data_IF_694217399211
#
_entry.id   IF_694217399211
#
_cell.length_a   1.000
_cell.length_b   1.000
_cell.length_c   1.000
_cell.angle_alpha   90.00
_cell.angle_beta   90.00
_cell.angle_gamma   90.00
#
_symmetry.space_group_name_H-M   'P 1'
#
loop_
_entity.id
_entity.type
_entity.pdbx_description
1 polymer ?
#
# COMPACT_ATOMS: atom_id res chain seq x y z
N UNK A 1 -9.99 -18.38 -22.69
CA UNK A 1 -9.24 -17.83 -21.65
C UNK A 1 -8.40 -16.96 -21.92
N UNK A 2 -8.72 -15.84 -21.32
CA UNK A 2 -7.75 -14.95 -21.42
C UNK A 2 -6.31 -15.51 -20.61
N UNK A 3 -5.25 -15.57 -20.96
CA UNK A 3 -4.17 -15.79 -20.31
C UNK A 3 -2.65 -14.69 -20.13
N UNK A 4 -3.22 -13.98 -20.34
CA UNK A 4 -2.32 -12.38 -20.84
C UNK A 4 -2.73 -11.48 -19.75
N UNK A 5 -3.74 -11.35 -18.80
CA UNK A 5 -3.41 -10.28 -17.88
C UNK A 5 -2.76 -11.10 -16.75
N UNK A 6 -1.61 -10.41 -16.88
CA UNK A 6 -0.51 -9.97 -16.10
C UNK A 6 -1.32 -9.58 -14.56
N UNK A 7 -1.57 -10.62 -13.41
CA UNK A 7 -2.11 -10.01 -12.51
C UNK A 7 -1.35 -8.79 -12.07
N UNK A 8 -1.59 -7.68 -11.62
CA UNK A 8 -1.07 -6.58 -11.01
C UNK A 8 -2.05 -7.20 -9.37
N UNK A 9 -0.88 -7.88 -8.92
CA UNK A 9 -1.18 -7.73 -7.39
C UNK A 9 -1.75 -6.39 -6.90
N UNK A 10 -2.83 -6.36 -6.45
CA UNK A 10 -3.56 -5.25 -5.72
C UNK A 10 -3.67 -5.55 -4.26
N UNK A 11 -3.11 -4.46 -3.33
CA UNK A 11 -2.71 -4.73 -1.97
C UNK A 11 -3.81 -5.29 -1.18
N UNK A 12 -5.08 -4.60 -1.71
CA UNK A 12 -6.28 -4.66 -1.16
C UNK A 12 -7.03 -6.52 -1.35
N UNK A 13 -6.46 -6.55 -2.06
CA UNK A 13 -6.73 -8.35 -2.43
C UNK A 13 -6.90 -9.23 -0.99
N UNK A 14 -5.98 -9.06 -0.03
CA UNK A 14 -5.40 -9.55 1.22
C UNK A 14 -6.54 -9.37 2.32
N UNK A 15 -7.31 -8.38 1.74
CA UNK A 15 -8.01 -7.79 3.01
C UNK A 15 -9.72 -8.70 1.93
N UNK A 16 -10.59 -8.87 3.43
CA UNK A 16 -11.32 -9.56 3.79
C UNK A 16 -12.82 -8.12 3.66
N UNK A 17 -13.54 -8.32 2.48
CA UNK A 17 -14.85 -6.77 2.73
C UNK A 17 -15.06 -7.02 3.69
N UNK A 18 -14.86 -5.70 4.74
CA UNK A 18 -15.40 -5.21 5.75
C UNK A 18 -17.02 -5.29 5.65
N UNK A 19 -17.75 -4.70 4.72
CA UNK A 19 -19.03 -4.86 4.59
C UNK A 19 -19.55 -5.85 4.14
N UNK A 20 -18.97 -7.27 4.78
CA UNK A 20 -19.21 -8.84 4.62
C UNK A 20 -19.62 -9.16 6.05
N UNK A 21 -20.88 -8.93 6.93
CA UNK A 21 -21.51 -9.48 7.99
C UNK A 21 -21.10 -10.57 8.57
N UNK A 22 -20.83 -11.84 7.92
CA UNK A 22 -20.33 -13.09 8.11
C UNK A 22 -19.51 -13.96 7.26
N UNK A 23 -18.35 -13.55 6.96
CA UNK A 23 -17.32 -13.69 5.79
C UNK A 23 -17.38 -15.33 5.85
N UNK A 24 -16.73 -16.18 6.96
CA UNK A 24 -16.30 -17.64 6.97
C UNK A 24 -17.63 -18.53 6.42
N UNK A 25 -19.19 -17.99 6.70
CA UNK A 25 -20.06 -18.25 6.42
C UNK A 25 -20.30 -18.47 4.83
N UNK A 26 -20.06 -16.68 4.28
CA UNK A 26 -19.80 -16.38 2.69
C UNK A 26 -18.85 -17.78 1.98
N UNK A 27 -17.41 -17.82 2.23
CA UNK A 27 -16.68 -18.73 2.46
C UNK A 27 -17.53 -20.54 2.27
N UNK A 28 -17.97 -20.71 2.79
CA UNK A 28 -18.83 -21.78 3.53
C UNK A 28 -19.48 -22.30 2.10
N UNK A 29 -20.42 -21.35 1.88
CA UNK A 29 -21.17 -21.55 1.13
C UNK A 29 -20.50 -21.60 -0.39
N UNK A 30 -19.86 -20.71 -0.59
CA UNK A 30 -18.97 -20.77 -2.05
C UNK A 30 -18.31 -22.03 -1.92
N UNK A 31 -17.76 -22.89 -1.15
CA UNK A 31 -17.10 -24.18 -0.99
C UNK A 31 -17.85 -25.22 -1.26
N UNK A 32 -19.27 -25.19 -0.82
CA UNK A 32 -20.57 -25.97 -0.53
C UNK A 32 -20.85 -25.80 -2.20
N UNK A 33 -21.37 -24.78 -2.70
CA UNK A 33 -21.57 -24.49 -4.03
C UNK A 33 -20.13 -25.33 -5.27
N UNK A 34 -19.30 -25.12 -4.59
CA UNK A 34 -18.23 -25.87 -5.51
C UNK A 34 -17.91 -27.21 -5.36
N UNK A 35 -18.17 -27.97 -4.20
CA UNK A 35 -18.16 -28.95 -4.29
C UNK A 35 -19.52 -29.27 -4.95
N UNK A 36 -20.58 -29.05 -5.05
CA UNK A 36 -21.78 -29.58 -5.98
C UNK A 36 -21.47 -28.93 -7.44
N UNK A 37 -20.25 -28.72 -7.81
CA UNK A 37 -19.89 -28.66 -9.50
C UNK A 37 -20.32 -27.77 -9.80
N UNK A 38 -21.13 -26.79 -9.23
CA UNK A 38 -21.47 -25.46 -9.49
C UNK A 38 -20.82 -24.48 -9.76
N UNK A 39 -20.45 -23.69 -11.04
CA UNK A 39 -19.49 -22.71 -11.11
C UNK A 39 -19.77 -21.45 -10.47
N UNK A 40 -19.26 -20.91 -9.44
CA UNK A 40 -19.52 -19.82 -8.71
C UNK A 40 -17.97 -18.71 -8.43
N UNK A 41 -18.40 -17.83 -8.03
CA UNK A 41 -17.14 -16.76 -7.73
C UNK A 41 -17.17 -16.45 -5.94
N UNK A 42 -16.16 -16.67 -5.22
CA UNK A 42 -15.83 -16.29 -4.55
C UNK A 42 -15.47 -14.56 -4.25
N UNK A 43 -16.78 -14.24 -4.18
CA UNK A 43 -16.75 -12.78 -3.72
C UNK A 43 -16.70 -12.18 -2.19
N UNK A 44 -15.39 -12.20 -1.38
CA UNK A 44 -14.70 -11.58 -0.55
C UNK A 44 -13.76 -10.90 -0.33
N UNK A 45 -12.92 -10.64 -1.33
CA UNK A 45 -12.09 -9.72 -1.38
C UNK A 45 -12.61 -8.51 -1.33
N UNK A 46 -12.31 -7.27 -0.79
CA UNK A 46 -12.96 -6.02 -0.55
C UNK A 46 -12.03 -4.75 -1.73
N UNK A 47 -12.96 -4.02 -2.27
CA UNK A 47 -12.50 -2.88 -3.70
C UNK A 47 -12.01 -1.92 -2.79
N UNK A 48 -12.17 -1.66 -1.50
CA UNK A 48 -11.94 -0.30 -0.54
C UNK A 48 -10.42 0.23 -0.39
N UNK A 49 -9.43 0.56 -1.73
CA UNK A 49 -8.60 0.95 -1.56
C UNK A 49 -7.66 1.57 0.26
N UNK A 50 -8.81 2.22 0.76
CA UNK A 50 -8.26 3.01 2.31
C UNK A 50 -8.10 1.57 3.30
N UNK A 51 -7.86 0.57 3.04
CA UNK A 51 -7.88 -0.61 3.73
C UNK A 51 -6.16 -0.76 3.76
N UNK A 52 -5.66 -0.41 2.37
CA UNK A 52 -4.10 -0.32 2.03
C UNK A 52 -3.78 1.04 2.92
N UNK A 53 -3.37 1.25 4.08
CA UNK A 53 -2.68 2.61 4.53
C UNK A 53 -1.79 2.74 4.80
N UNK A 54 -0.81 2.40 3.80
CA UNK A 54 0.64 2.36 4.11
C UNK A 54 1.31 1.96 2.18
N UNK A 55 0.97 3.23 1.43
CA UNK A 55 2.09 2.48 -0.17
C UNK A 55 3.64 3.39 0.33
N UNK A 56 4.60 3.14 -0.73
CA UNK A 56 5.93 2.96 -1.22
C UNK A 56 6.18 3.63 -2.39
N UNK A 57 6.99 4.82 -2.37
CA UNK A 57 7.40 5.49 -3.33
C UNK A 57 6.47 6.47 -3.99
N UNK A 58 5.27 7.22 -3.27
CA UNK A 58 4.90 8.24 -3.50
C UNK A 58 5.37 9.19 -2.64
N UNK A 59 5.72 10.66 -2.82
CA UNK A 59 6.29 11.81 -2.34
C UNK A 59 5.18 12.39 -1.38
N UNK A 60 5.26 12.01 -0.28
CA UNK A 60 4.24 12.62 0.93
C UNK A 60 3.96 14.52 0.09
N UNK A 61 2.73 15.04 0.36
CA UNK A 61 1.65 15.59 -0.60
C UNK A 61 2.07 17.20 0.14
N UNK A 62 2.05 16.49 1.67
CA UNK A 62 2.13 17.51 2.77
C UNK A 62 3.91 17.61 3.23
N UNK A 63 4.40 18.73 2.88
CA UNK A 63 5.96 19.40 3.72
C UNK A 63 6.32 18.62 4.80
N UNK A 64 5.40 18.30 6.14
CA UNK A 64 5.45 18.20 7.36
C UNK A 64 5.70 16.52 7.34
N UNK A 65 4.99 16.03 5.94
CA UNK A 65 5.72 14.59 6.69
C UNK A 65 6.74 14.28 5.75
N UNK A 66 7.67 14.85 4.70
CA UNK A 66 8.64 14.94 4.37
C UNK A 66 10.21 14.76 5.18
N UNK A 67 11.00 13.81 4.65
CA UNK A 67 12.35 13.93 5.36
C UNK A 67 12.84 14.46 5.86
N UNK A 68 13.16 14.64 7.55
CA UNK A 68 14.11 15.98 7.92
C UNK A 68 15.74 15.32 7.96
N UNK A 69 16.20 16.47 7.71
CA UNK A 69 18.03 16.41 8.01
C UNK A 69 18.58 17.48 9.54
N UNK A 70 18.67 17.04 10.10
CA UNK A 70 19.38 17.40 11.26
C UNK A 70 20.73 17.55 11.56
N UNK A 71 21.04 18.86 11.99
CA UNK A 71 22.59 18.66 11.85
C UNK A 71 22.43 19.82 13.49
N UNK A 72 24.19 20.13 13.46
CA UNK A 72 24.65 20.98 14.58
C UNK A 72 24.34 22.52 14.47
N UNK A 73 24.47 23.19 15.93
CA UNK A 73 23.74 25.06 14.96
C UNK A 73 24.72 25.49 14.86
N UNK A 74 25.61 24.98 14.46
CA UNK A 74 26.60 25.58 14.11
C UNK A 74 26.98 25.41 12.37
N UNK A 75 25.91 25.00 12.00
CA UNK A 75 26.18 24.35 10.52
C UNK A 75 24.80 24.53 9.99
N UNK A 76 24.90 25.67 8.67
CA UNK A 76 23.93 26.41 7.79
C UNK A 76 23.84 25.43 7.05
N UNK A 77 22.17 25.11 7.43
CA UNK A 77 21.52 24.48 6.45
C UNK A 77 20.20 24.73 5.47
N UNK A 78 19.85 24.89 4.54
CA UNK A 78 18.81 25.72 3.80
C UNK A 78 17.85 25.40 4.37
N UNK A 79 16.51 26.00 4.40
CA UNK A 79 15.05 25.29 5.11
C UNK A 79 14.57 24.42 4.15
N UNK A 80 15.09 24.32 3.26
CA UNK A 80 14.65 22.78 1.94
C UNK A 80 15.45 22.47 1.67
N UNK A 81 15.88 21.47 1.40
CA UNK A 81 16.76 20.53 0.47
C UNK A 81 16.67 19.42 -0.74
N UNK A 82 16.80 19.25 -1.75
CA UNK A 82 16.38 18.18 -2.69
C UNK A 82 17.08 16.84 -1.81
N UNK A 83 16.21 15.69 -1.54
CA UNK A 83 16.48 14.55 -1.48
C UNK A 83 18.05 14.17 -1.85
N UNK A 84 18.08 14.56 -3.30
CA UNK A 84 19.60 13.93 -3.78
C UNK A 84 20.84 14.51 -3.44
N UNK A 85 20.51 16.04 -2.94
CA UNK A 85 21.83 16.64 -2.45
C UNK A 85 21.84 16.32 -1.03
N UNK A 86 21.41 15.53 -0.58
CA UNK A 86 21.65 15.42 1.03
C UNK A 86 23.10 14.76 1.55
N UNK A 87 23.39 14.22 0.17
CA UNK A 87 24.88 13.15 0.25
C UNK A 87 26.18 14.57 0.25
N UNK A 88 25.92 15.39 -0.30
CA UNK A 88 26.67 17.02 -0.34
C UNK A 88 27.08 17.06 0.99
N UNK A 89 25.95 17.47 1.63
CA UNK A 89 25.82 18.16 3.05
C UNK A 89 26.40 17.29 4.00
N UNK A 90 26.17 15.93 3.94
CA UNK A 90 26.66 15.03 4.85
C UNK A 90 28.19 14.85 4.38
N UNK A 91 28.79 14.98 3.14
CA UNK A 91 30.50 14.47 2.66
C UNK A 91 31.18 15.90 3.31
N UNK A 92 30.62 17.43 3.20
CA UNK A 92 31.48 18.44 4.04
C UNK A 92 31.66 18.22 5.47
N UNK A 93 30.83 17.32 6.00
CA UNK A 93 30.79 17.25 7.79
C UNK A 93 29.99 17.75 8.37
N UNK A 94 28.84 17.88 7.79
CA UNK A 94 27.72 19.03 8.70
C UNK A 94 28.89 20.72 9.00
#
# INVERSE_FOLDING_TARGET
MDIHRKPGYDPVELFIDPKIRFPLLKIAWFLLKKKLGFKALMKVISQDASLVKGSHGRIPEDPLDWPVLIASSSVALPAQIASTEVYGQIAKGF
#
